data_IF_996848683124
#
_entry.id   IF_996848683124
#
_cell.length_a   1.000
_cell.length_b   1.000
_cell.length_c   1.000
_cell.angle_alpha   90.00
_cell.angle_beta   90.00
_cell.angle_gamma   90.00
#
_symmetry.space_group_name_H-M   'P 1'
#
loop_
_entity.id
_entity.type
_entity.pdbx_description
1 polymer ?
#
# COMPACT_ATOMS: atom_id res chain seq x y z
N UNK A 1 7.51 48.27 -25.92
CA UNK A 1 5.98 48.98 -26.00
C UNK A 1 5.13 48.00 -24.78
N UNK A 2 5.27 47.92 -23.62
CA UNK A 2 5.08 47.60 -22.59
C UNK A 2 3.24 47.67 -22.07
N UNK A 3 2.49 46.06 -21.65
CA UNK A 3 1.68 46.15 -20.96
C UNK A 3 0.87 46.83 -20.66
N UNK A 4 -0.33 46.62 -21.07
CA UNK A 4 -2.14 47.09 -20.07
C UNK A 4 -2.71 45.94 -19.64
N UNK A 5 -2.04 44.63 -19.26
CA UNK A 5 -3.43 43.65 -18.90
C UNK A 5 -2.78 43.75 -17.05
N UNK A 6 -2.09 44.52 -17.00
CA UNK A 6 -1.93 43.93 -15.26
C UNK A 6 -2.93 45.03 -14.52
N UNK A 7 -3.29 45.70 -15.01
CA UNK A 7 -4.44 47.23 -13.75
C UNK A 7 -5.58 46.19 -14.17
N UNK A 8 -6.41 45.50 -15.25
CA UNK A 8 -7.92 44.97 -15.03
C UNK A 8 -7.53 43.72 -13.86
N UNK A 9 -6.44 42.68 -13.88
CA UNK A 9 -7.05 42.32 -12.61
C UNK A 9 -6.47 42.99 -10.86
N UNK A 10 -6.18 43.60 -10.75
CA UNK A 10 -6.39 44.51 -9.25
C UNK A 10 -7.48 45.22 -8.98
N UNK A 11 -8.61 45.49 -10.30
CA UNK A 11 -9.36 46.08 -10.27
C UNK A 11 -11.01 44.72 -9.76
N UNK A 12 -10.85 43.79 -10.43
CA UNK A 12 -11.42 42.64 -10.36
C UNK A 12 -11.53 42.07 -8.58
N UNK A 13 -10.35 41.84 -7.95
CA UNK A 13 -9.90 41.65 -6.78
C UNK A 13 -10.46 43.01 -5.65
N UNK A 14 -10.55 43.92 -5.83
CA UNK A 14 -11.62 45.01 -4.79
C UNK A 14 -12.96 44.56 -4.94
N UNK A 15 -13.05 44.31 -5.71
CA UNK A 15 -15.05 43.86 -5.67
C UNK A 15 -15.36 42.66 -4.88
N UNK A 16 -14.45 41.64 -4.67
CA UNK A 16 -14.67 40.49 -4.31
C UNK A 16 -14.21 40.68 -2.53
N UNK A 17 -13.44 42.00 -2.57
CA UNK A 17 -13.25 41.83 -0.76
C UNK A 17 -14.16 43.00 -0.29
N UNK A 18 -14.86 43.13 -0.92
CA UNK A 18 -15.93 44.11 -0.49
C UNK A 18 -17.62 43.80 0.10
N UNK A 19 -17.94 42.29 0.00
CA UNK A 19 -18.73 41.80 -0.22
C UNK A 19 -18.94 41.12 1.43
N UNK A 20 -18.22 40.91 2.09
CA UNK A 20 -18.35 39.72 3.26
C UNK A 20 -18.14 40.57 4.68
N UNK A 21 -18.79 41.40 4.78
CA UNK A 21 -19.33 42.12 6.17
C UNK A 21 -20.36 42.89 6.46
N UNK A 22 -21.45 42.03 6.33
CA UNK A 22 -23.10 42.59 6.81
C UNK A 22 -23.81 41.41 7.57
N UNK A 23 -23.78 41.00 8.52
CA UNK A 23 -25.06 40.28 9.10
C UNK A 23 -24.51 38.89 9.67
N UNK A 24 -23.74 38.85 10.59
CA UNK A 24 -24.06 37.41 11.23
C UNK A 24 -24.47 37.72 12.83
N UNK A 25 -25.65 38.15 12.73
CA UNK A 25 -26.39 37.98 14.05
C UNK A 25 -25.99 36.96 15.41
N UNK A 26 -25.30 37.91 16.45
CA UNK A 26 -24.94 37.09 17.67
C UNK A 26 -26.19 36.14 17.86
N UNK A 27 -25.87 34.79 18.01
CA UNK A 27 -26.31 33.53 18.58
C UNK A 27 -26.43 33.43 20.22
N UNK A 28 -27.12 33.84 21.41
CA UNK A 28 -26.85 33.89 22.49
C UNK A 28 -25.95 32.42 22.92
N UNK A 29 -24.65 32.56 23.53
CA UNK A 29 -23.89 31.26 24.26
C UNK A 29 -24.53 30.96 25.33
N UNK A 30 -24.79 29.70 25.42
CA UNK A 30 -24.81 28.50 26.53
C UNK A 30 -23.84 28.02 27.03
N UNK A 31 -23.74 27.80 28.29
CA UNK A 31 -22.23 27.89 28.71
C UNK A 31 -21.16 26.24 28.56
N UNK A 32 -20.02 26.16 28.58
CA UNK A 32 -19.94 24.90 29.35
C UNK A 32 -17.93 25.17 29.29
N UNK A 33 -17.68 25.30 30.35
CA UNK A 33 -16.26 25.70 30.78
C UNK A 33 -14.94 24.68 30.44
N UNK A 34 -13.99 24.70 30.08
CA UNK A 34 -13.11 23.79 30.00
C UNK A 34 -11.65 24.54 29.40
N UNK A 35 -11.18 25.53 30.36
CA UNK A 35 -9.84 25.77 30.11
C UNK A 35 -8.73 25.39 29.56
N UNK A 36 -8.03 25.55 28.63
CA UNK A 36 -6.79 25.46 28.23
C UNK A 36 -5.59 26.20 28.29
N UNK A 37 -4.60 26.18 28.58
CA UNK A 37 -4.03 27.76 28.58
C UNK A 37 -3.23 28.61 27.67
N UNK A 38 -3.63 29.63 27.29
CA UNK A 38 -3.52 30.83 26.71
C UNK A 38 -1.46 31.10 26.38
N UNK A 39 -1.34 29.99 25.34
CA UNK A 39 0.92 30.84 24.81
C UNK A 39 0.24 32.39 24.46
N UNK A 40 1.15 32.57 25.04
CA UNK A 40 1.28 34.51 24.81
C UNK A 40 1.16 35.03 23.22
N UNK A 41 -0.62 35.52 22.93
CA UNK A 41 -1.14 36.39 21.36
C UNK A 41 0.19 36.90 21.65
N UNK A 42 1.04 37.21 20.53
CA UNK A 42 1.57 38.08 19.39
C UNK A 42 0.53 39.18 19.09
N UNK A 43 0.36 40.15 20.32
CA UNK A 43 0.06 41.40 19.72
C UNK A 43 0.19 42.49 18.49
N UNK A 44 -0.60 41.99 17.46
CA UNK A 44 -0.54 42.62 16.19
C UNK A 44 -1.67 41.89 15.45
N UNK A 45 -1.64 42.90 13.97
CA UNK A 45 -2.75 42.73 13.38
C UNK A 45 -2.23 41.52 12.12
N UNK A 46 -1.34 40.75 12.22
CA UNK A 46 -0.84 39.28 12.19
C UNK A 46 -1.33 38.41 12.53
N UNK A 47 -1.42 38.90 14.01
CA UNK A 47 -2.06 37.73 15.25
C UNK A 47 -3.72 37.84 14.91
N UNK A 48 -4.06 38.84 14.81
CA UNK A 48 -5.46 38.89 14.65
C UNK A 48 -6.24 38.23 13.13
N UNK A 49 -5.46 38.02 12.14
CA UNK A 49 -5.48 37.18 10.88
C UNK A 49 -5.47 35.71 11.06
N UNK A 50 -4.48 35.32 11.96
CA UNK A 50 -3.81 34.71 12.40
C UNK A 50 -5.05 33.51 12.99
N UNK A 51 -5.69 34.58 14.42
CA UNK A 51 -7.14 34.01 15.08
C UNK A 51 -8.29 33.82 13.91
N UNK A 52 -8.22 34.37 13.41
CA UNK A 52 -9.29 34.65 12.31
C UNK A 52 -9.26 33.25 11.48
N UNK A 53 -8.22 32.80 10.87
CA UNK A 53 -8.07 32.04 10.03
C UNK A 53 -8.10 30.76 11.35
N UNK A 54 -7.83 30.08 12.08
CA UNK A 54 -8.19 29.34 12.87
C UNK A 54 -9.44 28.88 13.49
N UNK A 55 -10.56 30.43 13.76
CA UNK A 55 -11.93 30.01 14.00
C UNK A 55 -12.45 29.72 12.61
N UNK A 56 -12.23 30.31 11.43
CA UNK A 56 -12.66 30.12 10.13
C UNK A 56 -12.68 28.63 9.83
N UNK A 57 -11.06 27.77 10.29
CA UNK A 57 -11.52 26.15 9.97
C UNK A 57 -12.15 25.40 11.57
N UNK A 58 -11.98 25.86 12.70
CA UNK A 58 -13.16 25.36 13.57
C UNK A 58 -14.46 25.74 12.42
N UNK A 59 -15.41 26.21 12.51
CA UNK A 59 -16.46 26.92 12.14
C UNK A 59 -16.80 26.16 11.07
N UNK A 60 -15.75 25.66 9.80
CA UNK A 60 -16.09 24.92 9.10
C UNK A 60 -15.97 23.34 9.09
N UNK A 61 -14.78 23.32 10.13
CA UNK A 61 -14.83 21.75 10.57
C UNK A 61 -16.03 20.95 11.19
N UNK A 62 -16.92 22.15 11.92
CA UNK A 62 -18.32 22.08 12.80
C UNK A 62 -19.29 21.97 12.09
N UNK A 63 -19.18 22.82 10.61
CA UNK A 63 -20.38 23.17 9.66
C UNK A 63 -20.17 21.70 8.71
N UNK A 64 -18.97 21.38 8.73
CA UNK A 64 -18.69 19.67 8.07
C UNK A 64 -19.33 18.74 8.72
N UNK A 65 -19.25 18.81 9.97
CA UNK A 65 -19.90 18.01 10.62
C UNK A 65 -21.07 17.76 10.85
N UNK A 66 -21.94 18.95 10.54
CA UNK A 66 -23.20 19.10 10.73
C UNK A 66 -24.01 18.16 9.82
N UNK A 67 -25.35 17.64 9.97
CA UNK A 67 -26.12 17.07 9.01
C UNK A 67 -26.47 17.98 7.85
N UNK A 68 -26.80 19.57 7.87
CA UNK A 68 -26.59 20.26 6.83
C UNK A 68 -25.29 20.97 6.00
N UNK A 69 -24.06 20.61 6.13
CA UNK A 69 -22.62 20.58 5.50
C UNK A 69 -22.41 19.68 4.93
N UNK A 70 -23.37 18.03 5.18
CA UNK A 70 -23.25 16.78 4.75
C UNK A 70 -24.18 17.24 3.13
N UNK A 71 -25.32 17.52 3.46
CA UNK A 71 -26.59 17.45 2.58
C UNK A 71 -25.38 19.00 1.13
N UNK A 72 -24.97 19.94 1.92
CA UNK A 72 -24.31 20.67 1.18
C UNK A 72 -23.18 20.35 0.51
N UNK A 73 -22.45 19.32 1.21
CA UNK A 73 -21.06 18.66 0.35
C UNK A 73 -21.81 17.72 -0.67
N UNK A 74 -23.07 17.06 -0.71
CA UNK A 74 -23.88 16.40 -1.48
C UNK A 74 -23.97 16.58 -2.41
N UNK A 75 -24.73 17.93 -2.16
CA UNK A 75 -25.49 18.91 -3.38
C UNK A 75 -24.83 19.52 -4.26
N UNK A 76 -23.78 19.95 -3.66
CA UNK A 76 -22.52 20.45 -4.81
C UNK A 76 -21.73 19.73 -5.58
N UNK A 77 -21.84 18.26 -5.51
CA UNK A 77 -21.60 16.99 -6.08
C UNK A 77 -21.61 17.52 -7.57
N UNK A 78 -23.15 17.43 -8.33
CA UNK A 78 -23.13 17.51 -9.78
C UNK A 78 -22.19 18.83 -10.17
N UNK A 79 -22.35 20.38 -9.73
CA UNK A 79 -21.62 21.78 -9.72
C UNK A 79 -19.83 20.88 -9.92
N UNK A 80 -19.67 20.42 -9.28
CA UNK A 80 -18.22 19.64 -9.10
C UNK A 80 -17.71 18.78 -10.55
N UNK A 81 -18.80 17.93 -10.56
CA UNK A 81 -18.08 17.36 -11.88
C UNK A 81 -19.01 18.47 -13.60
N UNK A 82 -19.49 19.37 -13.37
CA UNK A 82 -19.63 20.60 -14.49
C UNK A 82 -18.30 21.48 -14.45
N UNK A 83 -18.18 21.82 -13.20
CA UNK A 83 -16.67 22.44 -13.08
C UNK A 83 -15.57 22.05 -13.29
N UNK A 84 -15.66 20.57 -13.46
CA UNK A 84 -14.49 20.12 -13.81
C UNK A 84 -13.53 20.05 -12.21
N UNK A 85 -14.00 19.61 -11.10
CA UNK A 85 -13.46 19.94 -10.34
C UNK A 85 -12.68 21.25 -9.83
N UNK A 86 -13.03 22.40 -10.37
CA UNK A 86 -11.81 23.69 -10.07
C UNK A 86 -12.82 24.50 -8.39
N UNK A 87 -14.01 23.73 -8.19
CA UNK A 87 -14.43 24.12 -6.86
C UNK A 87 -14.32 22.37 -5.93
N UNK A 88 -12.92 22.71 -5.04
CA UNK A 88 -12.76 22.03 -4.29
C UNK A 88 -13.81 21.64 -3.12
N UNK A 89 -13.94 20.20 -2.62
CA UNK A 89 -14.59 20.06 -1.89
C UNK A 89 -14.81 21.14 -0.66
N UNK A 90 -16.16 21.65 -0.63
CA UNK A 90 -16.49 22.73 0.95
C UNK A 90 -16.06 22.08 2.26
N UNK A 91 -16.47 20.82 2.51
CA UNK A 91 -15.86 19.74 3.47
C UNK A 91 -14.36 18.79 2.86
N UNK A 92 -13.13 18.64 3.74
CA UNK A 92 -12.06 17.98 3.45
C UNK A 92 -12.74 16.51 3.44
N UNK A 93 -12.38 15.74 3.11
CA UNK A 93 -13.24 14.15 2.55
C UNK A 93 -11.63 13.65 3.41
N UNK A 94 -10.62 14.26 3.41
CA UNK A 94 -9.57 13.59 4.68
C UNK A 94 -9.77 13.60 6.28
N UNK A 95 -9.94 12.47 6.91
CA UNK A 95 -9.99 13.05 8.31
C UNK A 95 -9.13 14.26 8.88
N UNK A 96 -9.71 14.72 9.64
CA UNK A 96 -8.15 15.48 10.32
C UNK A 96 -7.67 14.75 11.71
N UNK A 97 -6.33 15.10 11.69
CA UNK A 97 -5.20 14.01 12.56
C UNK A 97 -5.82 13.98 13.20
N UNK A 98 -6.34 14.73 14.56
CA UNK A 98 -7.26 14.74 15.71
C UNK A 98 -8.20 13.28 15.58
N UNK A 99 -8.82 13.59 14.47
CA UNK A 99 -9.67 11.88 13.96
C UNK A 99 -9.05 11.02 14.11
N UNK A 100 -8.16 10.84 13.19
CA UNK A 100 -7.09 9.94 13.25
C UNK A 100 -5.97 9.37 14.61
N UNK A 101 -6.64 10.22 15.96
CA UNK A 101 -5.25 9.85 16.61
C UNK A 101 -6.49 9.61 17.76
N UNK A 102 -7.69 8.74 17.56
CA UNK A 102 -8.99 8.57 18.38
C UNK A 102 -8.68 6.99 18.47
N UNK A 103 -8.94 6.46 19.97
CA UNK A 103 -8.54 5.42 20.33
C UNK A 103 -9.93 4.48 19.92
N UNK A 104 -9.56 2.90 18.97
CA UNK A 104 -10.36 2.08 19.42
C UNK A 104 -10.39 2.23 17.36
N UNK A 105 -12.03 1.57 17.10
CA UNK A 105 -12.64 1.32 15.80
C UNK A 105 -12.59 3.21 15.42
N UNK A 106 -12.75 4.12 15.70
CA UNK A 106 -12.84 5.05 15.33
C UNK A 106 -11.70 5.85 14.38
N UNK A 107 -10.41 5.48 15.08
CA UNK A 107 -9.64 6.36 14.55
C UNK A 107 -9.09 5.14 13.92
N UNK A 108 -9.39 4.56 13.93
CA UNK A 108 -8.40 2.98 12.73
C UNK A 108 -9.36 3.46 11.50
N UNK A 109 -10.66 3.81 11.36
CA UNK A 109 -11.72 4.24 10.68
C UNK A 109 -11.20 5.38 9.74
N UNK A 110 -11.12 6.72 10.58
CA UNK A 110 -9.91 7.67 9.92
C UNK A 110 -8.71 7.50 9.20
N UNK A 111 -7.78 6.45 10.10
CA UNK A 111 -6.24 6.09 9.46
C UNK A 111 -6.81 5.68 7.97
N UNK A 112 -7.57 4.84 7.83
CA UNK A 112 -8.14 3.76 6.82
C UNK A 112 -8.67 5.20 5.46
N UNK A 113 -9.43 5.78 6.01
CA UNK A 113 -10.11 6.91 4.56
C UNK A 113 -8.72 7.86 4.52
N UNK A 114 -8.21 8.06 5.53
CA UNK A 114 -7.09 9.39 5.05
C UNK A 114 -6.17 8.45 4.23
N UNK A 115 -5.81 7.07 4.56
CA UNK A 115 -4.85 6.20 3.57
C UNK A 115 -5.57 5.98 2.30
N UNK A 116 -6.54 5.71 2.00
CA UNK A 116 -7.79 5.86 0.90
C UNK A 116 -7.51 6.80 0.44
N UNK A 117 -7.57 8.14 1.02
CA UNK A 117 -7.84 9.37 0.47
C UNK A 117 -6.46 9.88 -0.43
N UNK A 118 -5.58 9.14 0.05
CA UNK A 118 -3.96 9.53 -0.50
C UNK A 118 -3.32 8.47 -0.99
N UNK A 119 -4.71 7.21 -1.10
CA UNK A 119 -4.34 6.18 -2.65
C UNK A 119 -3.91 6.95 -3.82
N UNK A 120 -5.35 7.53 -4.04
CA UNK A 120 -5.41 8.03 -5.60
C UNK A 120 -4.16 9.39 -6.18
N UNK A 121 -3.44 9.67 -5.08
CA UNK A 121 -1.90 10.57 -5.44
C UNK A 121 -0.75 8.97 -5.56
N UNK A 122 -1.21 8.05 -4.48
CA UNK A 122 -0.11 7.22 -5.24
C UNK A 122 0.12 6.52 -5.83
N UNK A 123 -1.22 6.66 -6.30
CA UNK A 123 -1.40 5.72 -7.89
C UNK A 123 -0.92 6.56 -9.06
N UNK A 124 -1.51 8.08 -8.61
CA UNK A 124 -0.54 8.81 -9.83
C UNK A 124 0.92 9.10 -9.74
N UNK A 125 1.44 8.86 -8.61
CA UNK A 125 3.06 9.14 -8.83
C UNK A 125 3.60 7.18 -9.04
N UNK A 126 3.21 6.06 -8.77
CA UNK A 126 3.50 4.87 -9.24
C UNK A 126 3.31 5.17 -11.13
N UNK A 127 2.21 5.47 -11.44
CA UNK A 127 1.88 5.86 -12.85
C UNK A 127 2.92 6.47 -13.40
N UNK A 128 3.21 7.74 -12.65
CA UNK A 128 4.75 8.42 -13.47
C UNK A 128 6.21 7.30 -12.92
N UNK A 129 6.42 7.07 -12.17
CA UNK A 129 7.37 6.43 -12.20
C UNK A 129 7.46 4.91 -13.23
N UNK A 130 6.34 4.62 -13.48
CA UNK A 130 6.07 3.80 -14.88
C UNK A 130 6.49 4.17 -16.20
N UNK A 131 6.95 5.49 -16.14
CA UNK A 131 7.53 6.51 -17.54
C UNK A 131 8.74 6.32 -17.34
N UNK A 132 9.48 6.48 -16.09
CA UNK A 132 11.04 6.42 -16.04
C UNK A 132 11.37 5.31 -16.63
N UNK A 133 12.55 5.11 -17.13
CA UNK A 133 13.97 4.32 -17.24
C UNK A 133 14.55 3.65 -15.98
N UNK A 134 14.15 2.70 -16.01
CA UNK A 134 14.51 1.84 -14.17
C UNK A 134 16.23 1.32 -14.81
N UNK A 135 16.59 1.59 -16.00
CA UNK A 135 18.11 1.41 -15.82
C UNK A 135 18.95 2.89 -15.28
N UNK A 136 17.91 3.98 -15.44
CA UNK A 136 18.53 5.49 -15.05
C UNK A 136 18.46 5.44 -13.72
N UNK A 137 17.04 4.94 -13.26
CA UNK A 137 16.43 5.53 -12.07
C UNK A 137 16.30 4.05 -11.23
N UNK A 138 17.30 3.21 -10.48
CA UNK A 138 17.05 2.14 -9.79
C UNK A 138 16.40 2.25 -8.90
N UNK A 139 15.93 3.10 -7.74
CA UNK A 139 14.91 4.07 -7.08
C UNK A 139 13.64 3.37 -7.53
N UNK A 140 13.44 3.92 -8.86
CA UNK A 140 12.21 3.81 -9.25
C UNK A 140 11.15 2.24 -9.36
N UNK A 141 12.66 1.11 -9.30
CA UNK A 141 12.18 -0.01 -9.70
C UNK A 141 11.89 -0.90 -8.32
N UNK A 142 12.75 -0.21 -6.61
CA UNK A 142 12.23 -0.11 -5.40
C UNK A 142 11.17 -0.03 -5.21
N UNK A 143 10.88 0.96 -5.90
CA UNK A 143 9.42 2.24 -5.21
C UNK A 143 8.14 1.23 -5.95
N UNK A 144 8.54 0.82 -7.05
CA UNK A 144 7.51 0.05 -7.76
C UNK A 144 7.29 -1.29 -6.98
N UNK A 145 8.30 -2.02 -6.61
CA UNK A 145 8.12 -3.43 -5.80
C UNK A 145 7.73 -3.12 -4.80
N UNK A 146 8.07 -1.96 -3.90
CA UNK A 146 7.17 -1.52 -2.70
C UNK A 146 6.00 -1.26 -2.68
N UNK A 147 5.77 -0.62 -3.80
CA UNK A 147 4.00 -0.60 -4.33
C UNK A 147 3.63 -1.87 -4.51
N UNK A 148 3.88 -2.56 -5.05
CA UNK A 148 3.47 -3.75 -5.31
C UNK A 148 3.16 -4.62 -4.28
N UNK A 149 3.71 -4.71 -3.50
CA UNK A 149 4.28 -5.80 -2.58
C UNK A 149 3.69 -5.41 -0.94
N UNK A 150 4.15 -4.11 -0.55
CA UNK A 150 3.86 -3.59 0.62
C UNK A 150 2.71 -2.75 1.01
N UNK A 151 2.21 -1.74 -0.20
CA UNK A 151 0.98 -0.86 -0.15
C UNK A 151 -0.03 -1.68 0.33
N UNK A 152 -0.87 -0.88 1.28
CA UNK A 152 -1.89 -1.50 1.66
C UNK A 152 -3.30 -1.16 0.59
N UNK A 153 -3.41 -0.29 -0.15
CA UNK A 153 -4.62 -0.04 -0.97
C UNK A 153 -4.22 -0.99 -2.20
N UNK A 154 -5.45 -2.06 -2.78
CA UNK A 154 -5.73 -2.81 -3.85
C UNK A 154 -4.99 -1.91 -4.97
N UNK A 155 -5.97 -0.44 -5.08
CA UNK A 155 -5.56 -0.05 -6.61
C UNK A 155 -3.97 0.54 -6.81
N UNK A 156 -3.29 0.88 -6.19
CA UNK A 156 -1.65 1.13 -6.46
C UNK A 156 -1.65 -0.06 -6.51
N UNK A 157 -1.67 -1.36 -5.51
CA UNK A 157 -0.60 -2.48 -6.12
C UNK A 157 -1.29 -3.03 -7.44
N UNK A 158 -2.51 -2.83 -7.85
CA UNK A 158 -2.75 -2.96 -9.27
C UNK A 158 -2.31 -1.99 -10.40
N UNK A 159 -2.45 -0.99 -10.19
CA UNK A 159 -1.36 0.41 -10.90
C UNK A 159 -0.11 -0.31 -11.42
N UNK A 160 0.86 -0.40 -10.03
CA UNK A 160 1.79 -0.84 -10.48
C UNK A 160 2.53 -2.45 -11.00
N UNK A 161 1.29 -3.12 -10.66
CA UNK A 161 1.35 -4.46 -11.83
C UNK A 161 1.24 -3.87 -13.30
N UNK A 162 0.57 -3.30 -13.09
CA UNK A 162 0.16 -3.05 -14.86
C UNK A 162 1.31 -1.74 -14.95
N UNK A 163 1.42 -1.22 -14.77
CA UNK A 163 2.84 -0.30 -15.22
C UNK A 163 4.26 -0.88 -15.50
N UNK A 164 4.28 -1.84 -14.48
CA UNK A 164 5.73 -3.30 -14.64
C UNK A 164 4.97 -3.75 -15.76
N UNK A 165 4.53 -3.93 -16.44
CA UNK A 165 3.82 -5.19 -17.58
C UNK A 165 4.44 -4.37 -18.85
N UNK A 166 3.77 -2.56 -18.57
CA UNK A 166 3.95 -1.36 -19.95
C UNK A 166 5.64 -1.11 -19.89
N UNK A 167 6.82 -1.06 -18.60
CA UNK A 167 7.79 -0.42 -18.38
C UNK A 167 8.95 -1.60 -18.91
N UNK A 168 9.94 -0.81 -19.24
CA UNK A 168 11.08 -1.75 -19.17
C UNK A 168 11.99 -2.27 -18.25
N UNK A 169 11.43 -2.34 -16.93
CA UNK A 169 11.73 -2.93 -15.59
C UNK A 169 11.77 -4.36 -15.42
N UNK A 170 12.22 -5.72 -16.29
CA UNK A 170 12.19 -6.52 -16.50
C UNK A 170 13.49 -6.99 -15.92
N UNK A 171 13.49 -6.96 -14.91
CA UNK A 171 15.00 -7.45 -13.49
C UNK A 171 14.30 -8.59 -13.04
N UNK A 172 15.35 -9.18 -12.68
CA UNK A 172 15.17 -10.33 -11.78
C UNK A 172 14.66 -9.99 -10.20
N UNK A 173 14.87 -9.12 -9.89
CA UNK A 173 13.77 -9.05 -8.08
C UNK A 173 12.45 -8.25 -8.96
N UNK A 174 12.07 -7.90 -10.31
CA UNK A 174 10.50 -7.31 -10.62
C UNK A 174 10.35 -8.61 -10.70
N UNK A 175 10.83 -9.14 -11.45
CA UNK A 175 10.37 -10.69 -12.38
C UNK A 175 9.58 -11.61 -10.76
N UNK A 176 10.86 -11.62 -9.66
CA UNK A 176 10.64 -12.36 -8.26
C UNK A 176 9.09 -12.00 -7.90
N UNK A 177 9.58 -10.54 -7.52
CA UNK A 177 7.84 -9.56 -7.19
C UNK A 177 6.85 -9.69 -7.54
N UNK A 178 6.83 -9.74 -8.57
CA UNK A 178 5.28 -10.27 -9.55
C UNK A 178 5.20 -11.74 -9.94
N UNK A 179 5.83 -12.48 -9.80
CA UNK A 179 6.12 -14.08 -9.17
C UNK A 179 5.29 -14.37 -8.10
N UNK A 180 5.88 -13.50 -7.02
CA UNK A 180 4.90 -13.83 -5.80
C UNK A 180 3.20 -13.09 -5.33
N UNK A 181 3.17 -11.71 -6.22
CA UNK A 181 1.77 -11.22 -6.27
C UNK A 181 1.02 -11.91 -6.94
N UNK A 182 1.28 -13.04 -8.45
CA UNK A 182 0.84 -14.10 -8.89
C UNK A 182 0.37 -14.78 -8.37
N UNK A 183 1.36 -15.91 -7.90
CA UNK A 183 0.87 -16.68 -7.02
C UNK A 183 0.34 -16.98 -5.80
N UNK A 184 0.56 -15.58 -5.01
CA UNK A 184 -0.30 -15.79 -3.24
C UNK A 184 0.71 -15.89 -2.33
N UNK A 185 1.74 -16.23 -2.37
CA UNK A 185 2.89 -15.89 -1.82
C UNK A 185 3.15 -15.11 -0.69
N UNK A 186 4.21 -15.32 0.46
CA UNK A 186 4.47 -14.34 1.37
C UNK A 186 5.89 -14.63 1.81
N UNK A 187 6.55 -15.41 0.99
CA UNK A 187 8.19 -15.49 1.44
C UNK A 187 9.17 -14.32 1.37
N UNK A 188 8.50 -12.96 1.17
CA UNK A 188 9.51 -11.81 1.09
C UNK A 188 9.06 -10.84 2.22
N UNK A 189 7.81 -12.04 3.51
CA UNK A 189 7.27 -11.19 4.69
C UNK A 189 6.47 -9.95 4.41
N UNK A 190 6.11 -9.88 2.89
CA UNK A 190 5.10 -8.92 2.87
C UNK A 190 3.41 -9.81 2.93
N UNK A 191 2.02 -9.17 3.19
CA UNK A 191 1.09 -9.92 2.95
C UNK A 191 0.58 -10.72 1.65
N UNK A 192 0.31 -12.04 1.69
CA UNK A 192 -0.09 -12.59 0.49
C UNK A 192 -0.98 -11.88 -0.32
N UNK A 193 -1.41 -11.20 -1.50
CA UNK A 193 -2.04 -10.72 -2.85
C UNK A 193 -2.85 -11.89 -2.60
N UNK A 194 -4.28 -11.13 -2.03
CA UNK A 194 -5.84 -12.09 -2.04
C UNK A 194 -6.27 -11.25 -3.46
N UNK A 195 -6.03 -9.96 -3.89
CA UNK A 195 -6.40 -9.70 -5.37
C UNK A 195 -6.89 -10.26 -6.36
N UNK A 196 -7.84 -11.06 -6.91
CA UNK A 196 -7.57 -11.84 -8.11
C UNK A 196 -7.13 -11.35 -9.51
N UNK A 197 -7.85 -9.71 -8.99
CA UNK A 197 -7.17 -8.52 -10.09
C UNK A 197 -6.01 -8.09 -10.33
N UNK A 198 -5.36 -7.73 -8.70
CA UNK A 198 -3.99 -7.51 -8.98
C UNK A 198 -2.99 -8.77 -9.41
N UNK A 199 -3.60 -9.86 -8.67
CA UNK A 199 -3.26 -11.27 -9.33
C UNK A 199 -2.86 -11.37 -10.76
N UNK A 200 -4.51 -11.53 -11.76
CA UNK A 200 -4.08 -11.10 -13.08
C UNK A 200 -3.48 -10.92 -13.72
N UNK A 201 -3.22 -8.97 -13.47
CA UNK A 201 -2.21 -7.99 -13.46
C UNK A 201 -1.03 -8.60 -13.48
N UNK A 202 -0.52 -9.16 -12.68
CA UNK A 202 0.79 -9.26 -12.18
C UNK A 202 1.27 -10.72 -13.19
N UNK A 203 0.35 -11.35 -13.23
CA UNK A 203 0.77 -12.80 -14.42
C UNK A 203 0.60 -12.33 -16.09
N UNK A 204 0.05 -10.82 -16.06
CA UNK A 204 0.25 -10.47 -17.91
C UNK A 204 0.92 -9.98 -17.53
N UNK A 205 1.85 -9.35 -16.82
CA UNK A 205 3.17 -8.30 -16.44
C UNK A 205 4.24 -9.54 -16.83
N UNK A 206 4.19 -10.61 -16.05
CA UNK A 206 4.97 -11.72 -16.20
C UNK A 206 5.13 -12.19 -17.37
N UNK A 207 4.49 -12.31 -18.02
CA UNK A 207 4.14 -12.90 -19.16
C UNK A 207 4.96 -11.98 -20.61
N UNK A 208 4.74 -10.68 -20.14
CA UNK A 208 5.68 -9.88 -21.21
C UNK A 208 7.19 -9.46 -20.35
N UNK A 209 7.43 -9.77 -19.10
CA UNK A 209 8.52 -10.00 -18.90
C UNK A 209 9.72 -10.93 -19.25
N UNK A 210 8.78 -12.55 -19.23
CA UNK A 210 9.51 -13.84 -19.45
C UNK A 210 9.77 -13.35 -21.19
N UNK A 211 9.39 -12.62 -21.94
CA UNK A 211 9.43 -12.79 -23.65
C UNK A 211 10.73 -11.74 -23.64
N UNK A 212 11.46 -11.21 -22.80
CA UNK A 212 12.38 -9.76 -22.89
C UNK A 212 13.43 -11.13 -22.94
N UNK A 213 14.37 -9.79 -23.93
CA UNK A 213 15.90 -11.05 -23.42
C UNK A 213 16.47 -10.97 -22.33
N UNK A 214 17.32 -12.07 -22.19
CA UNK A 214 17.99 -11.35 -20.75
C UNK A 214 19.17 -10.88 -21.57
N UNK A 215 19.06 -9.83 -20.06
CA UNK A 215 20.02 -8.52 -20.48
C UNK A 215 21.60 -8.79 -20.24
N UNK A 216 22.44 -8.38 -21.42
CA UNK A 216 23.01 -8.48 -21.65
C UNK A 216 24.29 -8.48 -20.24
N UNK A 217 25.00 -9.72 -20.19
CA UNK A 217 26.12 -9.88 -18.47
C UNK A 217 27.14 -8.55 -19.38
N UNK A 218 26.98 -7.59 -18.42
CA UNK A 218 27.85 -7.13 -18.44
C UNK A 218 29.04 -8.06 -17.66
N UNK A 219 30.40 -7.76 -18.69
CA UNK A 219 31.42 -8.94 -18.28
C UNK A 219 31.65 -8.10 -16.76
N UNK A 220 32.05 -8.99 -15.96
CA UNK A 220 31.87 -8.15 -14.32
C UNK A 220 33.30 -8.36 -14.76
N UNK A 221 33.77 -6.58 -14.20
CA UNK A 221 35.49 -6.46 -14.48
C UNK A 221 36.65 -7.43 -14.21
N UNK A 222 37.18 -8.00 -14.53
CA UNK A 222 38.23 -8.82 -13.93
C UNK A 222 38.17 -8.99 -12.58
N UNK A 223 37.34 -9.62 -11.89
CA UNK A 223 37.78 -9.78 -10.20
C UNK A 223 39.53 -9.18 -9.99
N UNK A 224 39.67 -7.90 -9.77
CA UNK A 224 41.00 -7.57 -9.12
C UNK A 224 40.80 -8.76 -7.75
N UNK A 225 42.25 -9.31 -7.53
CA UNK A 225 42.25 -10.27 -6.56
C UNK A 225 42.08 -9.54 -5.17
N UNK A 226 41.04 -10.33 -4.97
CA UNK A 226 40.22 -9.37 -3.82
C UNK A 226 41.08 -9.55 -2.88
N UNK A 227 41.83 -8.42 -1.96
CA UNK A 227 42.30 -8.46 -1.13
C UNK A 227 41.41 -9.62 0.20
N UNK A 228 42.66 -10.99 0.47
CA UNK A 228 41.91 -11.68 1.68
C UNK A 228 40.76 -10.87 2.12
N UNK A 229 39.66 -11.62 2.13
CA UNK A 229 39.18 -10.82 2.81
C UNK A 229 39.04 -11.69 4.10
N UNK A 230 39.16 -11.06 5.54
CA UNK A 230 38.98 -11.94 6.71
C UNK A 230 37.83 -12.66 6.81
N UNK A 231 37.96 -13.91 7.29
CA UNK A 231 37.01 -15.22 7.27
C UNK A 231 35.55 -14.24 7.90
N UNK A 232 34.48 -14.30 6.67
CA UNK A 232 33.66 -13.91 7.06
C UNK A 232 32.86 -14.89 8.11
N UNK A 233 32.63 -13.82 9.24
CA UNK A 233 32.09 -14.36 10.58
C UNK A 233 30.84 -15.67 10.26
N UNK A 234 30.43 -16.46 11.21
CA UNK A 234 29.77 -17.48 10.61
C UNK A 234 28.21 -17.35 10.69
N UNK A 235 28.28 -17.36 9.23
CA UNK A 235 27.14 -17.14 9.01
C UNK A 235 25.94 -16.95 10.11
N UNK A 236 25.24 -15.80 10.39
CA UNK A 236 24.45 -15.53 11.78
C UNK A 236 23.48 -15.96 11.42
N UNK A 237 22.73 -16.96 12.26
CA UNK A 237 21.27 -17.63 12.22
C UNK A 237 20.26 -16.49 11.52
N UNK A 238 19.43 -16.97 10.69
CA UNK A 238 18.81 -16.10 10.18
C UNK A 238 17.51 -15.75 10.97
N UNK A 239 17.61 -16.20 12.49
CA UNK A 239 16.46 -16.47 13.46
C UNK A 239 16.58 -14.83 13.93
N UNK A 240 17.51 -14.10 13.99
CA UNK A 240 18.32 -13.06 14.75
C UNK A 240 17.55 -12.08 14.27
N UNK A 241 17.36 -11.92 12.28
CA UNK A 241 17.10 -10.50 12.07
C UNK A 241 15.67 -10.22 12.36
N UNK A 242 15.13 -9.07 13.05
CA UNK A 242 13.99 -8.66 12.60
C UNK A 242 13.21 -8.64 11.71
N UNK A 243 12.09 -9.54 12.05
CA UNK A 243 11.32 -9.93 11.09
C UNK A 243 10.83 -8.84 10.48
N UNK A 244 10.38 -7.66 10.97
CA UNK A 244 9.67 -6.56 10.08
C UNK A 244 10.28 -5.76 9.73
N UNK A 245 12.04 -5.69 9.51
CA UNK A 245 12.66 -4.68 8.48
C UNK A 245 13.29 -5.20 7.53
N UNK A 246 14.01 -6.47 7.79
CA UNK A 246 14.89 -6.82 6.54
C UNK A 246 14.83 -8.12 5.88
N UNK A 247 13.70 -8.70 5.92
CA UNK A 247 13.18 -9.78 4.71
C UNK A 247 12.74 -9.68 3.71
N UNK A 248 12.29 -8.69 3.40
CA UNK A 248 12.03 -8.37 1.84
C UNK A 248 13.56 -7.56 1.57
N UNK A 249 14.43 -6.87 2.02
CA UNK A 249 15.50 -6.60 1.00
C UNK A 249 16.35 -7.65 0.86
N UNK A 250 16.30 -9.02 2.06
CA UNK A 250 17.48 -10.19 1.83
C UNK A 250 16.58 -10.79 0.59
N UNK A 251 15.48 -11.01 0.72
CA UNK A 251 14.66 -12.18 -0.89
C UNK A 251 15.37 -11.58 -2.02
N UNK A 252 15.24 -10.02 -1.86
CA UNK A 252 15.57 -9.41 -3.44
C UNK A 252 16.69 -9.41 -3.55
N UNK A 253 17.83 -9.15 -2.94
CA UNK A 253 19.32 -9.45 -2.98
C UNK A 253 19.33 -11.08 -3.92
N UNK A 254 18.80 -12.05 -2.98
CA UNK A 254 18.99 -13.14 -3.38
C UNK A 254 18.16 -13.61 -4.92
N UNK A 255 16.87 -12.83 -4.64
CA UNK A 255 16.49 -12.94 -6.47
C UNK A 255 17.44 -12.32 -7.69
N UNK A 256 18.46 -11.25 -7.54
CA UNK A 256 19.07 -10.61 -8.16
C UNK A 256 20.37 -11.83 -8.60
N UNK A 257 20.50 -12.56 -8.01
CA UNK A 257 21.62 -13.44 -7.93
C UNK A 257 21.20 -14.59 -8.34
N UNK A 258 19.92 -14.95 -8.48
CA UNK A 258 19.48 -16.80 -8.69
C UNK A 258 19.50 -16.29 -10.24
N UNK A 259 19.67 -17.49 -11.35
CA UNK A 259 19.87 -17.13 -12.26
C UNK A 259 18.49 -16.58 -13.02
N UNK A 260 18.26 -16.21 -13.72
CA UNK A 260 16.84 -15.74 -14.87
C UNK A 260 15.88 -16.76 -15.06
N UNK A 261 16.77 -17.77 -15.71
CA UNK A 261 16.04 -18.73 -15.83
C UNK A 261 15.43 -19.44 -15.05
N UNK A 262 15.79 -19.54 -13.66
CA UNK A 262 15.04 -20.59 -12.96
C UNK A 262 13.65 -19.24 -12.02
N UNK A 263 13.91 -17.98 -12.50
CA UNK A 263 13.49 -17.31 -11.90
C UNK A 263 11.80 -17.30 -13.26
N UNK A 264 12.00 -17.28 -14.50
CA UNK A 264 11.03 -17.69 -15.39
C UNK A 264 10.25 -18.92 -15.11
N UNK A 265 11.18 -19.88 -15.02
CA UNK A 265 10.37 -21.35 -14.72
C UNK A 265 9.34 -21.47 -13.53
N UNK A 266 10.06 -20.44 -12.56
CA UNK A 266 8.82 -19.86 -11.24
C UNK A 266 7.84 -19.32 -11.87
N UNK A 267 7.36 -18.58 -12.17
CA UNK A 267 6.88 -17.24 -13.56
C UNK A 267 5.77 -18.34 -13.96
N UNK A 268 6.37 -19.45 -14.79
CA UNK A 268 5.31 -19.80 -15.30
C UNK A 268 4.24 -20.95 -14.61
N UNK A 269 5.31 -21.14 -14.15
CA UNK A 269 4.09 -22.22 -12.76
C UNK A 269 2.93 -20.88 -11.94
N UNK A 270 3.72 -20.28 -11.86
CA UNK A 270 2.59 -18.97 -11.30
C UNK A 270 1.50 -18.80 -11.92
N UNK A 271 1.90 -18.21 -13.17
CA UNK A 271 1.06 -17.96 -14.16
C UNK A 271 0.09 -19.07 -14.79
N UNK A 272 0.22 -20.49 -15.00
CA UNK A 272 -0.48 -21.36 -14.41
C UNK A 272 -1.42 -21.70 -13.32
N UNK A 273 -1.12 -21.16 -12.28
CA UNK A 273 -2.03 -21.57 -11.06
C UNK A 273 -3.37 -20.10 -11.37
N UNK A 274 -2.69 -19.13 -11.30
CA UNK A 274 -3.58 -17.72 -11.81
C UNK A 274 -4.83 -18.17 -12.64
N UNK A 275 -4.59 -18.95 -14.18
CA UNK A 275 -5.23 -19.64 -15.04
C UNK A 275 -6.41 -20.68 -14.47
N UNK A 276 -6.14 -21.37 -13.51
CA UNK A 276 -6.97 -22.86 -12.86
C UNK A 276 -7.94 -21.95 -12.38
N UNK A 277 -7.18 -20.92 -11.38
CA UNK A 277 -8.43 -20.59 -10.00
C UNK A 277 -8.99 -19.30 -10.77
N UNK A 278 -8.52 -18.38 -11.87
CA UNK A 278 -9.72 -17.74 -12.98
C UNK A 278 -10.84 -18.59 -12.93
N UNK A 279 -10.31 -20.08 -13.95
CA UNK A 279 -11.72 -20.72 -14.42
C UNK A 279 -12.66 -20.91 -13.00
N UNK A 280 -11.42 -20.91 -11.46
CA UNK A 280 -12.56 -22.22 -10.86
C UNK A 280 -13.74 -21.09 -10.16
N UNK A 281 -13.26 -20.03 -10.11
CA UNK A 281 -14.45 -18.58 -9.46
C UNK A 281 -15.82 -18.58 -10.20
N UNK A 282 -16.03 -19.55 -10.85
CA UNK A 282 -17.42 -19.57 -10.99
C UNK A 282 -18.20 -18.40 -12.22
N UNK A 283 -17.55 -17.35 -12.57
CA UNK A 283 -18.29 -16.59 -13.36
C UNK A 283 -18.51 -17.23 -14.56
N UNK A 284 -20.20 -17.09 -14.84
CA UNK A 284 -20.59 -17.75 -15.81
C UNK A 284 -19.99 -17.32 -16.83
N UNK A 285 -20.19 -17.75 -18.00
CA UNK A 285 -19.26 -17.28 -18.85
C UNK A 285 -19.46 -16.31 -19.96
N UNK A 286 -19.16 -15.28 -19.27
CA UNK A 286 -19.19 -13.58 -20.21
C UNK A 286 -19.34 -13.87 -21.22
N UNK A 287 -20.45 -14.03 -21.76
CA UNK A 287 -20.72 -13.45 -23.08
C UNK A 287 -20.02 -13.35 -24.55
N UNK A 288 -19.05 -13.94 -24.78
CA UNK A 288 -19.45 -14.06 -26.78
C UNK A 288 -20.54 -14.75 -27.10
N UNK A 289 -21.58 -15.20 -26.35
CA UNK A 289 -22.82 -15.56 -26.88
C UNK A 289 -23.68 -14.14 -26.98
N UNK A 290 -23.73 -13.90 -28.34
CA UNK A 290 -24.60 -13.31 -28.98
C UNK A 290 -25.49 -13.27 -28.46
N UNK A 291 -26.61 -12.28 -28.31
CA UNK A 291 -28.14 -12.41 -27.97
C UNK A 291 -28.58 -13.74 -28.77
N UNK A 292 -27.88 -13.69 -29.95
CA UNK A 292 -28.61 -14.82 -30.86
C UNK A 292 -28.42 -16.44 -30.21
N UNK A 293 -27.23 -16.74 -29.66
CA UNK A 293 -27.08 -17.72 -28.69
C UNK A 293 -27.98 -17.79 -27.28
N UNK A 294 -27.87 -17.03 -26.58
CA UNK A 294 -29.07 -16.89 -25.64
C UNK A 294 -30.23 -16.83 -26.45
N UNK A 295 -30.88 -16.59 -27.12
CA UNK A 295 -31.92 -16.74 -28.21
C UNK A 295 -32.23 -18.50 -28.45
N UNK A 296 -31.44 -18.99 -29.32
CA UNK A 296 -31.06 -20.16 -29.87
C UNK A 296 -31.03 -21.37 -28.44
N UNK A 297 -30.64 -21.29 -27.53
CA UNK A 297 -30.07 -22.08 -26.41
C UNK A 297 -31.55 -21.85 -25.49
N UNK A 298 -32.58 -20.78 -25.52
CA UNK A 298 -33.58 -20.64 -25.03
C UNK A 298 -34.69 -21.58 -25.52
N UNK A 299 -34.59 -21.59 -27.75
CA UNK A 299 -35.18 -21.92 -28.15
C UNK A 299 -35.08 -23.87 -28.45
N UNK A 300 -33.57 -24.09 -27.36
CA UNK A 300 -33.54 -25.15 -27.79
C UNK A 300 -34.44 -25.99 -26.98
N UNK A 301 -35.33 -27.26 -27.65
CA UNK A 301 -36.11 -27.92 -26.82
C UNK A 301 -35.20 -28.41 -25.37
N UNK A 302 -35.93 -27.99 -23.81
CA UNK A 302 -35.23 -28.11 -22.98
C UNK A 302 -35.59 -29.59 -22.90
N UNK A 303 -34.38 -30.57 -22.83
CA UNK A 303 -34.34 -32.11 -22.47
C UNK A 303 -35.21 -32.03 -21.10
N UNK A 304 -36.11 -32.18 -21.51
CA UNK A 304 -36.92 -32.99 -20.23
C UNK A 304 -35.43 -33.66 -18.77
N UNK A 305 -35.57 -32.71 -18.21
CA UNK A 305 -34.83 -33.12 -17.06
C UNK A 305 -34.83 -34.64 -16.90
N UNK A 306 -33.80 -35.22 -17.30
CA UNK A 306 -33.32 -36.57 -16.84
C UNK A 306 -33.76 -36.87 -15.19
N UNK A 307 -34.58 -37.74 -14.81
CA UNK A 307 -35.02 -37.95 -13.45
C UNK A 307 -33.45 -38.48 -12.87
N UNK A 308 -33.10 -37.56 -11.98
CA UNK A 308 -31.66 -36.90 -11.29
C UNK A 308 -32.24 -37.75 -10.45
N UNK A 309 -31.83 -39.88 -11.08
CA UNK A 309 -32.08 -40.61 -9.58
C UNK A 309 -32.01 -40.21 -8.50
N UNK A 310 -32.58 -39.96 -7.35
CA UNK A 310 -32.10 -39.80 -6.05
C UNK A 310 -30.10 -40.25 -5.63
N UNK A 311 -29.55 -40.04 -5.26
CA UNK A 311 -27.97 -40.10 -5.53
C UNK A 311 -28.30 -40.78 -3.72
N UNK A 312 -28.49 -42.36 -3.89
CA UNK A 312 -29.03 -43.18 -2.59
C UNK A 312 -28.23 -41.99 -1.35
N UNK A 313 -28.41 -41.96 -0.33
CA UNK A 313 -28.15 -41.37 0.91
C UNK A 313 -26.35 -42.30 1.15
N UNK A 314 -25.35 -42.16 0.70
CA UNK A 314 -24.34 -42.28 1.11
C UNK A 314 -24.51 -42.32 2.51
N UNK A 315 -24.67 -42.83 3.56
CA UNK A 315 -24.17 -42.45 5.01
C UNK A 315 -23.28 -42.63 5.09
N UNK A 316 -22.52 -41.22 5.36
CA UNK A 316 -21.04 -41.10 5.72
C UNK A 316 -20.38 -42.35 6.88
N UNK A 317 -19.45 -43.13 6.13
CA UNK A 317 -18.64 -43.79 7.04
C UNK A 317 -18.22 -43.65 8.64
N UNK A 318 -18.72 -44.16 9.60
CA UNK A 318 -18.30 -44.09 11.12
C UNK A 318 -16.71 -44.20 10.84
N UNK A 319 -16.46 -42.62 11.61
CA UNK A 319 -14.64 -42.91 11.65
C UNK A 319 -14.84 -43.68 12.77
N UNK A 320 -15.41 -44.75 13.44
CA UNK A 320 -14.98 -45.79 14.77
C UNK A 320 -13.94 -46.62 14.73
N UNK A 321 -14.24 -47.44 13.42
CA UNK A 321 -13.10 -48.90 12.48
C UNK A 321 -12.24 -48.22 11.91
N UNK A 322 -11.48 -47.44 11.69
CA UNK A 322 -10.28 -47.61 10.78
C UNK A 322 -8.63 -47.42 11.74
N UNK A 323 -8.54 -47.64 13.18
CA UNK A 323 -7.39 -48.25 13.92
C UNK A 323 -7.65 -49.88 13.98
N UNK A 324 -7.29 -50.68 13.01
CA UNK A 324 -7.04 -51.86 13.49
C UNK A 324 -5.94 -52.30 12.16
N UNK A 325 -4.70 -51.75 11.89
CA UNK A 325 -3.61 -52.65 11.31
C UNK A 325 -2.80 -52.65 12.44
N UNK A 326 -1.73 -53.79 11.95
CA UNK A 326 -0.50 -54.07 13.21
C UNK A 326 0.46 -53.09 12.21
N UNK A 327 1.09 -52.38 13.04
CA UNK A 327 2.07 -51.16 12.64
C UNK A 327 3.69 -52.46 13.34
N UNK A 328 4.23 -53.10 12.06
CA UNK A 328 5.69 -53.67 12.95
C UNK A 328 6.45 -52.81 13.66
N UNK A 329 6.79 -52.74 14.63
CA UNK A 329 7.77 -51.68 15.14
C UNK A 329 8.94 -51.59 14.28
N UNK A 330 9.44 -50.79 13.57
CA UNK A 330 10.62 -50.01 13.13
C UNK A 330 10.99 -49.68 14.24
N UNK A 331 12.47 -50.04 14.82
CA UNK A 331 13.48 -49.68 15.35
C UNK A 331 13.85 -48.96 15.04
N UNK A 332 13.89 -47.15 15.76
CA UNK A 332 14.96 -46.49 15.40
C UNK A 332 15.73 -46.34 16.17
N UNK A 333 17.11 -46.94 14.91
CA UNK A 333 18.70 -46.27 15.29
C UNK A 333 18.77 -45.36 16.61
N UNK A 334 18.91 -45.50 17.46
CA UNK A 334 19.19 -44.70 18.53
C UNK A 334 21.05 -44.03 18.20
N UNK A 335 21.04 -42.98 17.47
CA UNK A 335 22.63 -42.11 17.61
C UNK A 335 22.66 -41.59 18.95
N UNK A 336 23.19 -41.58 19.56
CA UNK A 336 24.30 -41.33 20.61
C UNK A 336 24.44 -39.53 20.61
N UNK A 337 22.98 -39.18 20.76
CA UNK A 337 23.16 -37.46 21.54
C UNK A 337 23.99 -37.50 23.21
N UNK A 338 25.41 -37.10 22.71
CA UNK A 338 25.85 -36.96 23.57
C UNK A 338 25.20 -35.79 25.21
N UNK A 339 24.81 -35.60 26.16
CA UNK A 339 24.40 -34.80 26.36
C UNK A 339 25.58 -34.06 27.38
N UNK A 340 25.51 -32.76 27.14
CA UNK A 340 26.03 -31.83 27.54
C UNK A 340 25.32 -31.03 28.52
N UNK A 341 25.38 -31.30 29.69
CA UNK A 341 25.03 -30.56 31.29
C UNK A 341 25.18 -28.99 30.80
N UNK A 342 24.43 -28.06 30.54
CA UNK A 342 24.46 -26.60 30.66
C UNK A 342 24.47 -26.23 32.17
N UNK A 343 25.12 -25.96 33.03
CA UNK A 343 24.30 -24.99 34.24
C UNK A 343 23.66 -23.54 33.92
N UNK A 344 23.04 -23.80 34.93
CA UNK A 344 22.23 -22.50 35.40
C UNK A 344 23.15 -21.42 35.84
N UNK A 345 23.31 -20.52 34.87
CA UNK A 345 23.97 -19.35 35.19
C UNK A 345 23.62 -18.10 34.96
N UNK A 346 23.25 -17.35 36.87
CA UNK A 346 22.76 -16.20 37.42
C UNK A 346 22.50 -15.48 35.97
N UNK A 347 20.87 -14.95 36.56
CA UNK A 347 20.13 -14.13 35.91
C UNK A 347 20.97 -13.11 36.64
N UNK A 348 21.32 -11.86 35.63
CA UNK A 348 21.41 -10.62 35.99
C UNK A 348 20.29 -9.47 35.89
N UNK A 349 20.50 -8.72 36.92
CA UNK A 349 19.64 -7.91 37.17
C UNK A 349 18.84 -6.78 35.79
N UNK A 350 18.17 -6.47 35.29
CA UNK A 350 17.37 -5.54 33.97
C UNK A 350 18.43 -4.15 33.99
N UNK A 351 19.06 -4.19 33.11
CA UNK A 351 19.50 -2.68 32.98
C UNK A 351 18.27 -1.64 32.12
N UNK A 352 18.07 -0.94 33.01
CA UNK A 352 17.25 0.09 32.16
C UNK A 352 17.39 1.02 30.77
N UNK A 353 16.69 0.41 30.17
CA UNK A 353 17.17 1.39 28.77
C UNK A 353 16.63 2.34 28.97
N UNK A 354 17.35 3.63 28.83
CA UNK A 354 17.14 5.11 28.75
C UNK A 354 16.38 5.29 28.08
N UNK A 355 14.76 5.86 28.29
CA UNK A 355 14.09 6.23 27.88
C UNK A 355 14.50 7.73 26.48
N UNK A 356 15.20 7.39 25.58
CA UNK A 356 15.91 8.49 24.21
C UNK A 356 14.48 9.58 24.09
N UNK A 357 14.07 10.30 25.10
CA UNK A 357 13.50 11.15 24.72
C UNK A 357 13.55 11.92 23.09
N UNK A 358 12.94 12.36 22.53
CA UNK A 358 12.87 13.04 21.17
C UNK A 358 13.24 14.03 21.16
N UNK A 359 14.63 14.11 20.87
CA UNK A 359 15.63 15.55 20.89
C UNK A 359 14.27 16.59 19.81
N UNK A 360 14.36 17.23 20.46
CA UNK A 360 13.35 19.05 20.01
C UNK A 360 13.91 18.89 18.62
N UNK A 361 13.19 19.20 17.75
CA UNK A 361 13.69 19.63 16.41
C UNK A 361 13.78 21.01 16.59
N UNK A 362 15.45 20.85 15.76
CA UNK A 362 16.37 21.79 15.49
C UNK A 362 15.34 23.10 14.34
N UNK A 363 15.24 24.27 15.29
CA UNK A 363 14.49 25.21 14.50
C UNK A 363 15.07 25.50 13.05
N UNK A 364 14.15 25.81 12.06
CA UNK A 364 15.14 26.29 10.82
C UNK A 364 15.68 27.67 10.79
N UNK A 365 15.91 28.47 11.88
CA UNK A 365 16.45 29.19 12.26
C UNK A 365 17.95 28.97 12.84
N UNK A 366 17.96 27.59 13.26
CA UNK A 366 19.54 27.12 14.18
C UNK A 366 20.56 26.50 12.57
N UNK A 367 20.09 26.47 11.49
CA UNK A 367 20.71 26.24 10.14
C UNK A 367 20.81 26.97 10.03
N UNK A 368 20.64 28.42 9.65
CA UNK A 368 20.92 29.72 9.30
C UNK A 368 22.03 30.57 9.56
N UNK A 369 22.61 30.13 11.21
CA UNK A 369 23.27 30.61 11.42
C UNK A 369 24.61 30.50 11.47
N UNK A 370 24.69 28.92 10.94
CA UNK A 370 25.81 28.22 10.62
C UNK A 370 26.49 28.50 9.76
N UNK A 371 25.55 28.88 8.11
CA UNK A 371 26.30 29.31 7.10
C UNK A 371 26.99 30.88 7.01
N UNK A 372 27.30 31.48 7.78
CA UNK A 372 27.82 32.91 7.72
C UNK A 372 28.93 32.87 8.20
N UNK A 373 29.70 31.84 8.33
CA UNK A 373 30.97 31.86 9.39
C UNK A 373 32.09 32.28 8.31
N UNK A 374 32.42 33.34 8.07
CA UNK A 374 33.96 34.48 7.70
C UNK A 374 34.48 33.22 7.10
N UNK A 375 34.90 33.26 6.14
CA UNK A 375 36.19 33.07 5.50
C UNK A 375 37.31 33.99 5.45
#
# INVERSE_FOLDING_TARGET
>A
MAQPKAKAWLAILSIAFSLTFAGCASIPAAGAAGAAGAAGSASGFTGLLGQVCQNLEACKAKFCASPCGQLFSQGMSPLKCLTGGSFGNCCPTTPTAAQQSQPGAAGAAAQIQADTAASKARVAAVEYLGTVDCHYWPEAEKTLIDSLRADRNECVRFAAARVMGSGCCCTNKTIAALTLSASADDSDGNPSENSLRVRAAAAAALSRCAMAPPEPIKPRPPERPEPIQPELPPAIPLERIDPAVGRSEFYYQTAERTPRALLIARARRAMAQVSIDSKASGMPPLGSQSLFDIASHAQAPKTPAQPVAPKAHVEPPSIAQALKSPVKPIEPKRDEVLSQTVEPGNAAPPRDIPQVQPEKAKTLKDLFIQSTGTR
#
